data_IF_264715002816
#
_entry.id   IF_264715002816
#
_cell.length_a   1.000
_cell.length_b   1.000
_cell.length_c   1.000
_cell.angle_alpha   90.00
_cell.angle_beta   90.00
_cell.angle_gamma   90.00
#
_symmetry.space_group_name_H-M   'P 1'
#
loop_
_entity.id
_entity.type
_entity.pdbx_description
1 polymer ?
#
# COMPACT_ATOMS: atom_id res chain seq x y z
N UNK A 1 18.48 1.65 13.67
CA UNK A 1 17.61 1.79 12.46
C UNK A 1 17.48 0.84 11.90
N UNK A 2 16.31 0.27 11.06
CA UNK A 2 16.04 -0.94 10.11
C UNK A 2 17.29 -1.29 9.34
N UNK A 3 17.42 -2.42 9.07
CA UNK A 3 18.28 -2.86 7.94
C UNK A 3 17.76 -4.05 7.08
N UNK A 4 18.17 -4.77 5.60
CA UNK A 4 17.71 -5.66 4.77
C UNK A 4 17.45 -6.79 5.69
N UNK A 5 18.35 -6.88 6.84
CA UNK A 5 18.34 -8.50 7.25
C UNK A 5 17.43 -8.46 8.41
N UNK A 6 16.94 -7.05 8.69
CA UNK A 6 15.56 -7.13 10.11
C UNK A 6 14.15 -7.04 9.25
N UNK A 7 14.34 -6.16 8.66
CA UNK A 7 13.43 -5.83 6.98
C UNK A 7 12.17 -7.08 7.22
N UNK A 8 11.09 -6.75 7.60
CA UNK A 8 10.16 -7.96 7.42
C UNK A 8 9.48 -8.14 5.65
N UNK A 9 9.53 -6.52 5.30
CA UNK A 9 9.78 -6.73 3.73
C UNK A 9 10.43 -7.40 2.85
N UNK A 10 11.32 -7.32 3.56
CA UNK A 10 12.89 -7.80 2.59
C UNK A 10 12.58 -9.59 2.29
N UNK A 11 12.00 -10.09 3.32
CA UNK A 11 11.60 -11.80 3.51
C UNK A 11 10.09 -11.68 3.70
N UNK A 12 9.24 -11.80 2.85
CA UNK A 12 7.63 -11.78 3.30
C UNK A 12 7.38 -13.25 3.57
N UNK A 13 6.22 -13.69 4.43
CA UNK A 13 6.12 -15.12 4.66
C UNK A 13 4.94 -15.46 3.73
N UNK A 14 4.07 -14.56 3.23
CA UNK A 14 3.03 -15.54 2.04
C UNK A 14 3.09 -14.09 1.24
N UNK A 15 3.32 -14.61 -0.32
CA UNK A 15 3.25 -13.50 -1.10
C UNK A 15 1.59 -13.93 -2.09
N UNK A 16 0.82 -12.91 -2.37
CA UNK A 16 -0.23 -13.17 -2.94
C UNK A 16 -0.28 -13.39 -4.38
N UNK A 17 0.88 -12.29 -4.78
CA UNK A 17 1.00 -12.12 -6.92
C UNK A 17 2.52 -11.10 -6.42
N UNK A 18 2.89 -11.58 -7.66
CA UNK A 18 4.61 -11.27 -7.65
C UNK A 18 4.36 -11.08 -9.19
N UNK A 19 6.04 -10.22 -9.47
CA UNK A 19 6.36 -10.67 -10.63
C UNK A 19 8.04 -10.16 -10.36
N UNK A 20 9.03 -9.47 -11.38
CA UNK A 20 10.29 -9.36 -11.09
C UNK A 20 10.92 -8.64 -9.79
N UNK A 21 10.22 -7.51 -10.17
CA UNK A 21 10.44 -6.59 -9.21
C UNK A 21 9.92 -6.06 -8.26
N UNK A 22 8.71 -6.61 -7.46
CA UNK A 22 7.91 -6.24 -7.17
C UNK A 22 6.76 -7.84 -6.39
N UNK A 23 6.11 -7.48 -5.38
CA UNK A 23 5.14 -8.45 -4.69
C UNK A 23 4.07 -7.78 -4.04
N UNK A 24 3.45 -8.38 -3.82
CA UNK A 24 1.99 -8.16 -3.30
C UNK A 24 1.63 -9.03 -1.95
N UNK A 25 1.20 -8.28 -0.77
CA UNK A 25 1.43 -9.06 0.49
C UNK A 25 -0.31 -8.65 1.49
N UNK A 26 -0.55 -9.48 2.19
CA UNK A 26 -2.30 -8.69 2.79
C UNK A 26 -1.67 -8.43 3.61
N UNK A 27 -2.17 -6.87 4.05
CA UNK A 27 -1.63 -6.38 5.45
C UNK A 27 -1.86 -6.61 6.41
N UNK A 28 -0.70 -7.00 7.23
CA UNK A 28 -1.27 -7.55 8.82
C UNK A 28 -2.30 -6.62 9.80
N UNK A 29 -1.65 -5.50 9.46
CA UNK A 29 -2.96 -4.09 10.40
C UNK A 29 -4.01 -3.92 8.91
N UNK A 30 -4.52 -5.07 8.77
CA UNK A 30 -5.98 -4.24 7.62
C UNK A 30 -6.74 -3.82 7.94
N UNK A 31 -7.09 -2.34 7.50
CA UNK A 31 -8.07 -1.52 7.70
C UNK A 31 -9.36 -1.93 7.35
N UNK A 32 -9.17 -2.52 6.05
CA UNK A 32 -10.85 -3.23 5.35
C UNK A 32 -10.54 -4.44 5.28
N UNK A 33 -11.25 -5.12 5.05
CA UNK A 33 -11.04 -6.49 4.04
C UNK A 33 -10.46 -6.07 2.98
N UNK A 34 -9.46 -7.02 2.22
CA UNK A 34 -8.73 -7.18 0.83
C UNK A 34 -7.63 -6.14 1.35
N UNK A 35 -7.28 -5.66 2.05
CA UNK A 35 -6.38 -4.13 2.34
C UNK A 35 -5.36 -5.32 2.02
N UNK A 36 -4.04 -4.69 1.18
CA UNK A 36 -3.10 -5.27 0.15
C UNK A 36 -1.73 -4.03 -0.19
N UNK A 37 -1.04 -4.62 0.69
CA UNK A 37 0.41 -3.69 0.15
C UNK A 37 1.34 -4.18 -0.85
N UNK A 38 1.73 -3.56 -2.05
CA UNK A 38 2.32 -3.85 -3.10
C UNK A 38 3.89 -3.36 -2.58
N UNK A 39 5.11 -3.70 -2.66
CA UNK A 39 6.43 -3.53 -2.33
C UNK A 39 7.21 -3.65 -3.07
N UNK A 40 8.32 -3.22 -3.55
CA UNK A 40 9.71 -3.73 -4.19
C UNK A 40 10.24 -4.46 -3.59
N UNK A 41 11.08 -5.70 -4.32
CA UNK A 41 12.05 -6.51 -3.70
C UNK A 41 13.08 -5.76 -3.06
N UNK A 42 13.49 -4.84 -3.32
CA UNK A 42 14.81 -4.49 -3.40
C UNK A 42 14.80 -3.54 -1.83
N UNK A 43 15.65 -3.33 -1.20
CA UNK A 43 15.55 -2.77 0.23
C UNK A 43 15.59 -1.31 -0.37
N UNK A 44 14.62 -0.33 -0.64
CA UNK A 44 14.34 1.17 -0.38
C UNK A 44 13.45 1.51 0.16
N UNK A 45 13.79 2.60 1.20
CA UNK A 45 12.84 3.36 1.75
C UNK A 45 12.19 4.07 1.17
N UNK A 46 12.52 5.01 0.58
CA UNK A 46 11.60 6.01 -0.01
C UNK A 46 11.42 5.97 -1.46
N UNK A 47 9.85 6.17 -1.69
CA UNK A 47 9.19 5.93 -2.75
C UNK A 47 10.01 6.40 -4.20
N UNK A 48 10.47 7.66 -4.16
CA UNK A 48 10.98 8.36 -4.91
C UNK A 48 12.15 8.11 -5.53
N UNK A 49 13.34 7.20 -4.69
CA UNK A 49 14.03 6.91 -4.65
C UNK A 49 14.03 5.48 -5.31
N UNK A 50 13.05 4.42 -5.91
CA UNK A 50 12.94 3.38 -6.90
C UNK A 50 13.20 3.85 -8.01
N UNK A 51 14.15 3.12 -8.67
CA UNK A 51 14.32 2.74 -10.25
C UNK A 51 13.05 3.20 -10.92
N UNK A 52 13.04 3.52 -12.49
CA UNK A 52 11.52 3.57 -13.13
C UNK A 52 11.46 2.81 -13.35
N UNK A 53 12.01 1.33 -13.31
CA UNK A 53 11.66 -0.41 -13.87
C UNK A 53 11.18 -0.63 -12.90
N UNK A 54 11.29 -0.20 -11.48
CA UNK A 54 10.24 -0.51 -9.74
C UNK A 54 8.98 0.34 -9.82
N UNK A 55 8.93 1.25 -10.00
CA UNK A 55 7.59 2.13 -9.91
C UNK A 55 6.87 1.17 -11.45
N UNK A 56 6.89 1.05 -12.19
CA UNK A 56 6.23 0.07 -13.54
C UNK A 56 5.93 -0.86 -12.74
N UNK A 57 6.89 -1.41 -12.58
CA UNK A 57 6.43 -3.18 -11.45
C UNK A 57 5.36 -2.87 -10.45
N UNK A 58 5.98 -1.79 -9.97
CA UNK A 58 4.65 -1.74 -8.37
C UNK A 58 3.30 -1.65 -9.47
N UNK A 59 3.45 -0.29 -9.98
CA UNK A 59 2.31 -0.06 -10.44
C UNK A 59 1.16 -1.26 -11.32
N UNK A 60 2.06 -2.00 -11.82
CA UNK A 60 1.72 -2.86 -12.90
C UNK A 60 1.00 -4.29 -12.07
N UNK A 61 1.47 -4.30 -10.63
CA UNK A 61 1.25 -5.42 -9.49
C UNK A 61 0.33 -4.46 -9.03
N UNK A 62 -0.34 -3.44 -8.86
CA UNK A 62 -1.07 -3.18 -7.63
C UNK A 62 -2.89 -2.86 -8.71
N UNK A 63 -2.50 -2.87 -10.06
CA UNK A 63 -3.65 -3.29 -10.70
C UNK A 63 -3.88 -4.72 -10.76
N UNK A 64 -3.46 -5.51 -10.98
CA UNK A 64 -3.32 -7.24 -11.15
C UNK A 64 -3.70 -7.20 -9.24
N UNK A 65 -3.04 -6.80 -8.34
CA UNK A 65 -3.97 -7.09 -6.81
C UNK A 65 -5.51 -6.50 -7.05
N UNK A 66 -5.49 -5.23 -7.15
CA UNK A 66 -6.85 -4.84 -7.52
C UNK A 66 -8.01 -5.60 -8.41
N UNK A 67 -7.65 -5.98 -8.91
CA UNK A 67 -8.48 -7.04 -10.25
C UNK A 67 -8.94 -8.51 -8.76
N UNK A 68 -7.97 -8.62 -8.48
CA UNK A 68 -7.98 -10.03 -7.08
C UNK A 68 -8.99 -9.48 -5.88
N UNK A 69 -8.66 -8.41 -5.81
CA UNK A 69 -10.07 -8.26 -4.73
C UNK A 69 -10.91 -7.55 -4.58
N UNK A 70 -11.06 -7.11 -6.09
CA UNK A 70 -12.64 -7.23 -6.69
C UNK A 70 -13.44 -7.89 -6.67
N UNK A 71 -12.35 -8.77 -7.22
CA UNK A 71 -13.44 -10.24 -7.96
C UNK A 71 -13.53 -11.06 -6.26
N UNK A 72 -12.84 -11.18 -5.16
CA UNK A 72 -13.17 -11.55 -3.78
C UNK A 72 -14.27 -11.40 -2.68
N UNK A 73 -13.73 -9.86 -2.69
CA UNK A 73 -14.33 -8.67 -1.90
C UNK A 73 -15.45 -7.55 -2.20
N UNK A 74 -15.49 -7.38 -3.65
CA UNK A 74 -16.31 -6.67 -4.38
C UNK A 74 -16.57 -5.39 -3.36
N UNK A 75 -15.17 -4.10 -3.30
CA UNK A 75 -15.34 -3.27 -2.35
C UNK A 75 -16.09 -1.87 -3.29
N UNK A 76 -16.88 -0.95 -3.10
CA UNK A 76 -17.50 0.37 -3.75
C UNK A 76 -15.94 1.03 -4.06
N UNK A 77 -15.07 1.32 -3.71
CA UNK A 77 -14.36 1.70 -4.18
C UNK A 77 -12.35 1.89 -3.48
N UNK A 78 -11.61 2.32 -3.36
CA UNK A 78 -10.57 2.14 -3.05
C UNK A 78 -9.93 3.51 -2.65
N UNK A 79 -8.58 3.38 -1.50
CA UNK A 79 -7.52 4.62 -1.33
C UNK A 79 -6.54 4.05 -1.57
N UNK A 80 -5.36 4.32 -2.66
CA UNK A 80 -4.32 4.08 -3.00
C UNK A 80 -3.85 5.41 -2.41
N UNK A 81 -2.08 4.64 -1.70
CA UNK A 81 -1.44 5.74 -1.17
C UNK A 81 -0.19 5.20 -0.75
N UNK A 82 0.78 5.81 -0.46
CA UNK A 82 2.13 5.80 0.15
C UNK A 82 2.60 6.81 0.95
N UNK A 83 3.08 6.14 2.35
CA UNK A 83 3.96 6.72 3.30
C UNK A 83 5.34 7.35 2.68
N UNK A 84 5.57 8.64 2.27
CA UNK A 84 7.32 8.88 2.05
C UNK A 84 7.57 9.70 3.40
N UNK A 85 7.73 9.58 3.80
CA UNK A 85 8.93 10.13 5.06
C UNK A 85 8.03 9.31 6.46
N UNK A 86 9.45 9.64 7.38
CA UNK A 86 8.26 9.56 8.71
C UNK A 86 7.78 11.09 9.18
N UNK A 87 7.59 12.41 8.78
CA UNK A 87 6.85 13.22 8.80
C UNK A 87 5.51 12.95 8.36
N UNK A 88 5.35 11.67 7.25
CA UNK A 88 3.90 11.67 6.49
C UNK A 88 3.52 10.18 6.94
N UNK A 89 4.30 9.62 8.03
CA UNK A 89 3.66 8.62 8.62
C UNK A 89 4.28 7.17 8.30
N UNK A 90 5.47 7.26 7.52
CA UNK A 90 6.40 6.25 7.42
C UNK A 90 6.79 5.83 8.58
N UNK A 91 6.87 4.53 8.82
CA UNK A 91 6.98 3.87 10.21
C UNK A 91 7.95 2.34 9.79
N UNK A 92 7.35 1.61 8.69
CA UNK A 92 8.63 0.69 7.65
C UNK A 92 9.41 1.36 6.80
N UNK A 93 10.83 0.91 6.95
CA UNK A 93 11.54 1.96 6.29
C UNK A 93 12.17 1.67 4.77
N UNK A 94 10.99 0.83 4.24
CA UNK A 94 11.15 0.03 3.06
C UNK A 94 9.53 0.26 2.12
N UNK A 95 9.58 0.49 0.51
CA UNK A 95 8.22 1.11 0.18
C UNK A 95 7.27 0.03 0.01
N UNK A 96 6.30 0.88 0.71
CA UNK A 96 5.00 -0.24 0.41
C UNK A 96 3.71 0.84 -0.11
N UNK A 97 3.46 0.39 -0.49
CA UNK A 97 1.94 1.61 -1.77
C UNK A 97 0.63 0.49 -1.00
N UNK A 98 -0.11 1.35 -0.24
CA UNK A 98 -1.62 0.44 0.06
C UNK A 98 -2.60 0.79 -0.94
N UNK A 99 -3.22 -0.40 -1.11
CA UNK A 99 -4.07 -0.67 -1.81
C UNK A 99 -5.52 -1.16 -0.59
N UNK A 100 -6.49 -0.07 -0.35
CA UNK A 100 -7.27 -0.33 0.41
C UNK A 100 -8.87 0.08 0.27
N UNK A 101 -9.54 -1.06 0.11
CA UNK A 101 -10.98 -1.43 -0.01
C UNK A 101 -11.41 -0.85 0.51
N UNK A 102 -12.45 0.04 -0.27
CA UNK A 102 -13.56 1.20 0.57
C UNK A 102 -14.83 0.51 0.34
N UNK A 103 -15.90 0.55 0.94
CA UNK A 103 -17.24 -0.08 1.39
C UNK A 103 -18.16 0.87 2.19
N UNK A 104 -19.29 0.89 1.66
CA UNK A 104 -19.94 2.20 1.15
C UNK A 104 -20.38 1.87 2.67
N UNK A 105 -20.52 3.30 3.66
CA UNK A 105 -21.43 3.08 4.74
C UNK A 105 -19.60 2.82 5.54
N UNK A 106 -18.59 2.44 5.49
CA UNK A 106 -17.30 2.41 6.23
C UNK A 106 -16.94 3.46 6.93
N UNK A 107 -17.07 4.37 6.73
CA UNK A 107 -17.20 5.70 7.55
C UNK A 107 -18.69 6.50 7.17
N UNK A 108 -19.12 7.65 8.26
CA UNK A 108 -19.75 9.02 8.03
C UNK A 108 -20.05 9.33 6.84
N UNK A 109 -18.64 9.99 6.52
CA UNK A 109 -18.16 10.83 5.67
C UNK A 109 -17.15 10.78 5.18
N UNK A 110 -17.30 10.20 3.58
CA UNK A 110 -15.89 9.73 3.03
C UNK A 110 -15.00 10.82 2.36
N UNK A 111 -16.11 12.20 2.45
CA UNK A 111 -15.54 13.04 1.41
C UNK A 111 -14.07 13.51 1.78
N UNK A 112 -13.71 13.80 1.01
CA UNK A 112 -12.06 14.06 0.94
C UNK A 112 -10.99 12.89 1.24
N UNK A 113 -11.08 11.88 1.64
CA UNK A 113 -10.52 10.61 1.37
C UNK A 113 -8.91 10.62 1.45
N UNK A 114 -8.19 10.67 0.78
CA UNK A 114 -6.87 10.95 0.98
C UNK A 114 -5.73 12.34 1.55
N UNK A 115 -7.07 13.02 1.26
CA UNK A 115 -6.73 14.58 2.18
C UNK A 115 -7.15 14.93 3.54
N UNK A 116 -7.74 13.52 3.82
CA UNK A 116 -8.40 13.61 5.28
C UNK A 116 -6.87 13.41 6.51
N UNK A 117 -5.51 13.17 5.80
CA UNK A 117 -4.58 13.32 6.42
C UNK A 117 -4.56 14.28 7.84
N UNK A 118 -4.26 15.20 7.36
CA UNK A 118 -4.43 16.49 8.00
C UNK A 118 -5.67 16.81 9.00
N UNK A 119 -6.07 16.30 10.49
CA UNK A 119 -7.25 15.87 10.63
C UNK A 119 -8.02 17.15 10.58
N UNK A 120 -7.27 18.43 11.02
CA UNK A 120 -7.78 19.73 11.36
C UNK A 120 -8.79 20.48 10.00
N UNK A 121 -7.99 19.75 8.72
CA UNK A 121 -8.78 19.82 7.24
C UNK A 121 -9.03 19.15 6.84
N UNK A 122 -9.65 17.74 7.69
CA UNK A 122 -10.56 16.40 7.01
C UNK A 122 -11.84 17.22 5.76
N UNK A 123 -12.33 18.15 6.44
CA UNK A 123 -13.47 18.56 5.66
C UNK A 123 -13.40 19.14 4.45
N UNK A 124 -12.28 19.23 3.83
CA UNK A 124 -11.68 19.92 2.69
C UNK A 124 -12.15 19.23 1.78
#
# INVERSE_FOLDING_TARGET
MRNRDTCELCAPDSILIENELAYAVAEKNALSAGHIIVVPRRHVADFFEMTDLEQVAVLALLGSAQRIVQSQHSPDGYNVGVNVGRAAGQSRMHVHVHLIPRYAGDVRDPAGGIRCVLKKHAAA
#
